data_IF_114675317253
#
_entry.id   IF_114675317253
#
_cell.length_a   1.000
_cell.length_b   1.000
_cell.length_c   1.000
_cell.angle_alpha   90.00
_cell.angle_beta   90.00
_cell.angle_gamma   90.00
#
_symmetry.space_group_name_H-M   'P 1'
#
loop_
_entity.id
_entity.type
_entity.pdbx_description
1 polymer ?
#
# COMPACT_ATOMS: atom_id res chain seq x y z
N UNK A 1 16.20 17.97 18.92
CA UNK A 1 15.06 17.82 18.62
C UNK A 1 15.01 16.41 18.03
N UNK A 2 15.89 15.14 17.35
CA UNK A 2 15.49 13.67 16.88
C UNK A 2 15.58 12.97 18.26
N UNK A 3 16.67 13.16 19.37
CA UNK A 3 16.37 12.66 20.25
C UNK A 3 15.38 12.92 21.17
N UNK A 4 14.35 14.28 21.55
CA UNK A 4 13.27 14.15 22.09
C UNK A 4 12.42 12.94 21.16
N UNK A 5 11.79 13.96 20.11
CA UNK A 5 11.25 12.71 19.44
C UNK A 5 11.34 10.93 19.06
N UNK A 6 12.91 10.50 19.36
CA UNK A 6 12.33 8.78 18.95
C UNK A 6 12.46 8.73 20.68
N UNK A 7 12.53 9.62 21.53
CA UNK A 7 12.53 8.82 22.85
C UNK A 7 10.77 9.30 23.14
N UNK A 8 10.16 9.09 22.61
CA UNK A 8 8.65 9.28 23.27
C UNK A 8 7.78 8.51 22.19
N UNK A 9 7.22 8.36 22.72
CA UNK A 9 5.81 7.33 22.19
C UNK A 9 4.65 8.29 21.26
N UNK A 10 4.02 7.60 20.26
CA UNK A 10 3.27 8.39 19.29
C UNK A 10 2.43 8.88 19.85
N UNK A 11 1.20 8.68 20.90
CA UNK A 11 1.25 9.44 21.28
C UNK A 11 1.45 10.51 21.92
N UNK A 12 2.46 10.56 22.93
CA UNK A 12 3.01 11.58 23.52
C UNK A 12 3.65 12.92 22.42
N UNK A 13 3.58 12.23 21.36
CA UNK A 13 4.35 13.53 20.05
C UNK A 13 3.21 14.03 19.44
N UNK A 14 2.35 13.21 19.61
CA UNK A 14 0.57 13.99 18.96
C UNK A 14 0.37 15.00 20.32
N UNK A 15 0.42 15.11 21.58
CA UNK A 15 0.32 15.63 22.73
C UNK A 15 1.49 16.63 22.53
N UNK A 16 2.64 16.72 22.20
CA UNK A 16 3.43 17.56 22.24
C UNK A 16 3.22 18.57 20.94
N UNK A 17 3.33 17.83 19.96
CA UNK A 17 2.47 18.47 18.59
C UNK A 17 1.32 20.06 18.70
N UNK A 18 0.32 19.05 19.90
CA UNK A 18 -1.10 19.97 19.88
C UNK A 18 -0.53 20.99 21.30
N UNK A 19 -0.03 20.76 22.54
CA UNK A 19 0.33 21.75 23.37
C UNK A 19 1.46 23.03 22.10
N UNK A 20 2.49 22.62 21.44
CA UNK A 20 3.37 23.49 20.54
C UNK A 20 2.27 24.50 20.18
N UNK A 21 1.24 23.86 19.19
CA UNK A 21 0.18 24.64 18.76
C UNK A 21 -0.73 25.75 19.42
N UNK A 22 -0.90 25.16 20.98
CA UNK A 22 -1.63 26.23 21.50
C UNK A 22 -0.72 27.32 22.10
N UNK A 23 0.41 27.24 22.57
CA UNK A 23 1.67 27.89 23.29
C UNK A 23 1.96 28.86 22.03
N UNK A 24 2.33 28.29 20.93
CA UNK A 24 3.21 29.26 19.49
C UNK A 24 2.33 29.24 18.52
N UNK A 25 1.30 29.15 18.47
CA UNK A 25 0.07 29.46 17.17
C UNK A 25 0.57 28.91 16.05
N UNK A 26 1.70 27.74 16.10
CA UNK A 26 2.06 27.16 14.83
C UNK A 26 2.09 25.98 14.59
N UNK A 27 1.74 25.34 13.47
CA UNK A 27 1.87 23.91 13.53
C UNK A 27 2.73 23.31 13.16
N UNK A 28 3.23 22.69 14.22
CA UNK A 28 4.62 21.94 14.65
C UNK A 28 5.09 21.01 13.29
N UNK A 29 4.14 20.09 12.78
CA UNK A 29 4.28 19.10 11.55
C UNK A 29 4.45 20.17 10.58
N UNK A 30 3.73 21.16 10.13
CA UNK A 30 4.11 21.88 8.86
C UNK A 30 5.36 22.91 9.09
N UNK A 31 6.19 23.11 10.81
CA UNK A 31 7.20 23.79 10.57
C UNK A 31 8.37 22.75 10.45
N UNK A 32 8.24 21.32 10.69
CA UNK A 32 9.42 20.42 10.67
C UNK A 32 9.71 20.61 8.97
N UNK A 33 8.71 21.02 8.21
CA UNK A 33 8.44 21.28 6.85
C UNK A 33 9.35 22.42 6.30
N UNK A 34 9.73 23.52 7.03
CA UNK A 34 10.41 24.64 6.59
C UNK A 34 12.33 24.27 6.55
N UNK A 35 12.70 24.90 5.84
CA UNK A 35 13.84 24.55 5.77
C UNK A 35 14.82 25.01 6.29
N UNK A 36 14.55 26.05 7.50
CA UNK A 36 15.18 27.13 8.67
C UNK A 36 14.93 26.54 9.59
N UNK A 37 14.15 25.20 10.11
CA UNK A 37 13.72 24.95 11.17
C UNK A 37 14.66 24.32 11.98
N UNK A 38 15.72 23.79 11.44
CA UNK A 38 16.44 22.93 12.12
C UNK A 38 18.32 23.62 12.20
N UNK A 39 18.36 24.54 10.92
CA UNK A 39 19.88 25.30 10.68
C UNK A 39 20.68 23.98 10.43
N UNK A 40 20.30 23.13 9.72
CA UNK A 40 21.58 21.88 9.98
C UNK A 40 21.91 21.75 7.88
N UNK A 41 23.33 21.81 8.27
CA UNK A 41 23.67 21.47 6.81
C UNK A 41 24.13 19.59 6.46
N UNK A 42 22.45 19.22 6.09
CA UNK A 42 22.72 17.64 6.18
C UNK A 42 22.52 17.37 4.88
N UNK A 43 23.27 16.44 4.02
CA UNK A 43 23.43 16.10 3.01
C UNK A 43 22.28 15.14 2.18
N UNK A 44 21.27 14.81 2.93
CA UNK A 44 19.65 14.09 3.15
C UNK A 44 18.80 15.48 3.94
N UNK A 45 19.13 16.58 4.00
CA UNK A 45 17.68 17.67 4.66
C UNK A 45 16.33 17.09 4.35
N UNK A 46 16.28 16.44 3.04
CA UNK A 46 14.62 16.38 2.81
C UNK A 46 14.22 15.47 3.13
N UNK A 47 15.04 13.95 3.32
CA UNK A 47 14.46 12.80 3.83
C UNK A 47 14.75 13.29 5.45
N UNK A 48 15.47 13.71 5.73
CA UNK A 48 15.31 14.26 7.27
C UNK A 48 13.82 14.60 8.24
N UNK A 49 13.56 16.11 7.42
CA UNK A 49 12.38 16.84 7.24
C UNK A 49 11.15 15.94 7.11
N UNK A 50 11.00 14.85 6.15
CA UNK A 50 10.27 13.86 5.55
C UNK A 50 9.81 13.07 7.15
N UNK A 51 10.87 12.46 7.54
CA UNK A 51 11.43 11.79 8.34
C UNK A 51 10.75 12.25 9.74
N UNK A 52 11.13 13.45 9.64
CA UNK A 52 10.46 13.94 11.17
C UNK A 52 9.42 14.62 11.15
N UNK A 53 8.67 15.55 10.31
CA UNK A 53 7.16 15.63 9.68
C UNK A 53 6.17 14.00 10.41
N UNK A 54 6.72 13.12 9.61
CA UNK A 54 6.54 11.70 10.22
C UNK A 54 5.97 10.93 11.16
N UNK A 55 7.12 11.17 11.60
CA UNK A 55 6.91 11.20 13.37
C UNK A 55 5.84 11.61 14.26
N UNK A 56 5.56 12.62 13.72
CA UNK A 56 4.13 13.69 14.50
C UNK A 56 3.08 12.89 14.19
N UNK A 57 2.85 12.53 13.03
CA UNK A 57 1.17 12.07 12.46
C UNK A 57 0.92 10.60 13.06
N UNK A 58 -0.38 10.53 13.20
CA UNK A 58 -0.93 9.05 13.52
C UNK A 58 -0.57 8.30 12.33
N UNK A 59 -1.08 7.14 12.69
CA UNK A 59 -0.44 6.01 11.97
C UNK A 59 -1.60 5.99 10.72
N UNK A 60 -2.78 6.19 11.09
CA UNK A 60 -3.61 6.43 10.06
C UNK A 60 -3.02 7.64 8.91
N UNK A 61 -2.67 8.49 9.46
CA UNK A 61 -2.41 9.52 8.32
C UNK A 61 -1.35 9.86 7.38
N UNK A 62 -0.32 8.68 8.18
CA UNK A 62 0.68 8.13 7.47
C UNK A 62 0.30 6.94 6.68
N UNK A 63 -0.47 5.89 6.72
CA UNK A 63 -0.92 5.34 5.81
C UNK A 63 -1.67 5.86 4.71
N UNK A 64 -2.42 6.91 4.78
CA UNK A 64 -2.91 7.97 3.79
C UNK A 64 -2.11 8.69 2.95
N UNK A 65 -0.99 8.58 3.58
CA UNK A 65 -0.27 9.58 3.11
C UNK A 65 0.58 8.42 1.91
N UNK A 66 1.15 7.56 2.70
CA UNK A 66 1.68 6.55 1.77
C UNK A 66 1.07 5.99 1.08
N UNK A 67 -0.26 5.67 0.82
CA UNK A 67 -1.32 5.36 -0.39
C UNK A 67 -1.76 6.33 -1.39
N UNK A 68 -1.67 7.85 -1.03
CA UNK A 68 -2.10 8.48 -1.41
C UNK A 68 -1.00 9.13 -2.56
N UNK A 69 0.21 8.86 -1.95
CA UNK A 69 1.43 9.21 -2.48
C UNK A 69 1.41 8.37 -3.97
N UNK A 70 0.99 7.53 -4.01
CA UNK A 70 0.52 6.27 -5.06
C UNK A 70 -0.19 7.10 -5.98
N UNK A 71 0.59 7.68 -6.90
CA UNK A 71 0.15 8.56 -8.44
C UNK A 71 -0.14 7.32 -9.34
N UNK A 72 -0.99 7.03 -10.50
CA UNK A 72 -0.85 5.76 -11.14
C UNK A 72 0.13 6.12 -11.93
N UNK A 73 0.91 7.07 -12.33
CA UNK A 73 2.29 7.25 -13.55
C UNK A 73 3.33 6.62 -12.35
N UNK A 74 3.18 6.15 -11.28
CA UNK A 74 4.38 5.39 -10.37
C UNK A 74 4.24 3.80 -10.64
N UNK A 75 2.86 3.34 -11.45
CA UNK A 75 2.92 1.90 -11.13
C UNK A 75 3.75 1.11 -12.47
N UNK A 76 5.03 1.20 -12.42
CA UNK A 76 5.59 -0.17 -13.10
C UNK A 76 5.58 -1.25 -12.16
N UNK A 77 5.38 -2.64 -13.23
CA UNK A 77 5.35 -3.96 -12.42
C UNK A 77 6.97 -3.85 -11.74
N UNK A 78 6.40 -4.57 -10.73
CA UNK A 78 7.77 -4.44 -9.19
C UNK A 78 8.08 -3.27 -8.63
N UNK A 79 7.37 -1.85 -8.88
CA UNK A 79 7.39 -1.25 -8.17
C UNK A 79 7.20 -1.62 -6.60
N UNK A 80 8.51 -0.64 -5.78
CA UNK A 80 8.45 -0.40 -4.65
C UNK A 80 7.35 -0.23 -3.90
N UNK A 81 6.05 0.35 -4.73
CA UNK A 81 4.90 0.77 -4.32
C UNK A 81 3.70 0.37 -4.03
N UNK A 82 3.78 -1.09 -4.84
CA UNK A 82 2.54 -1.77 -4.63
C UNK A 82 3.07 -3.04 -3.29
N UNK A 83 3.83 -3.22 -3.18
CA UNK A 83 4.79 -3.89 -1.83
C UNK A 83 3.89 -2.59 -0.64
N UNK A 84 4.15 -1.54 -0.57
CA UNK A 84 3.73 -0.71 0.77
C UNK A 84 2.19 -0.65 0.73
N UNK A 85 1.69 -0.51 -0.18
CA UNK A 85 -0.15 -0.91 -0.32
C UNK A 85 -0.58 -2.35 0.67
N UNK A 86 0.08 -3.31 0.20
CA UNK A 86 0.10 -4.73 0.23
C UNK A 86 0.33 -4.64 1.85
N UNK A 87 1.57 -4.18 2.02
CA UNK A 87 2.16 -4.42 3.66
C UNK A 87 0.77 -3.91 4.62
N UNK A 88 0.04 -2.37 4.22
CA UNK A 88 -0.08 -1.83 4.92
C UNK A 88 -1.65 -2.58 5.00
N UNK A 89 -2.46 -2.78 3.50
CA UNK A 89 -3.59 -3.73 4.12
C UNK A 89 -3.58 -5.09 4.85
N UNK A 90 -2.54 -5.61 4.50
CA UNK A 90 -2.01 -7.25 4.97
C UNK A 90 -1.69 -7.10 6.86
N UNK A 91 -0.92 -6.02 7.11
CA UNK A 91 -0.85 -5.91 8.47
C UNK A 91 -1.51 -5.00 9.26
N UNK A 92 -2.43 -4.34 8.68
CA UNK A 92 -4.00 -3.59 9.42
C UNK A 92 -5.21 -4.90 10.04
N UNK A 93 -5.99 -4.39 10.99
CA UNK A 93 -6.88 -4.79 11.30
C UNK A 93 -8.23 -4.45 10.60
N UNK A 94 -9.15 -5.36 10.84
CA UNK A 94 -10.59 -4.54 10.19
C UNK A 94 -11.22 -3.46 10.65
N UNK A 95 -10.67 -3.20 11.83
CA UNK A 95 -10.99 -1.77 12.49
C UNK A 95 -10.03 -0.69 12.01
N UNK A 96 -8.84 -1.08 11.63
CA UNK A 96 -7.70 0.08 10.95
C UNK A 96 -7.80 0.32 9.99
N UNK A 97 -8.38 -0.90 9.03
CA UNK A 97 -8.82 -0.51 7.18
C UNK A 97 -9.73 0.09 7.47
N UNK A 98 -10.94 0.03 8.26
CA UNK A 98 -12.08 0.75 7.88
C UNK A 98 -11.94 2.49 8.40
N UNK A 99 -10.94 2.59 9.70
CA UNK A 99 -10.36 3.78 10.15
C UNK A 99 -9.94 4.37 8.97
N UNK A 100 -9.09 4.27 8.56
CA UNK A 100 -7.78 4.54 7.12
C UNK A 100 -8.89 4.75 5.87
N UNK A 101 -10.30 3.81 5.83
CA UNK A 101 -10.98 3.89 4.39
C UNK A 101 -11.68 5.35 4.66
N UNK A 102 -12.28 5.42 5.58
CA UNK A 102 -13.20 7.01 6.67
C UNK A 102 -12.46 7.92 6.59
N UNK A 103 -11.09 8.07 6.86
CA UNK A 103 -10.32 9.14 7.17
C UNK A 103 -9.42 9.16 5.75
N UNK A 104 -9.08 8.43 4.57
CA UNK A 104 -8.90 8.53 3.39
C UNK A 104 -9.98 9.69 2.52
N UNK A 105 -10.98 9.25 2.61
CA UNK A 105 -12.52 9.88 2.01
C UNK A 105 -12.59 11.56 2.35
N UNK A 106 -12.58 11.62 3.98
CA UNK A 106 -12.28 12.58 4.20
C UNK A 106 -11.08 13.84 4.25
N UNK A 107 -10.10 12.88 3.96
CA UNK A 107 -8.82 13.79 3.33
C UNK A 107 -8.87 14.44 2.12
N UNK A 108 -9.05 13.44 0.99
CA UNK A 108 -9.01 13.40 -0.61
C UNK A 108 -10.37 14.13 -1.07
N UNK A 109 -11.78 14.06 -0.78
CA UNK A 109 -13.04 14.52 -0.70
C UNK A 109 -13.26 13.35 -2.13
N UNK A 110 -13.07 12.08 -2.08
CA UNK A 110 -13.59 10.84 -2.75
C UNK A 110 -14.46 9.73 -2.32
N UNK A 111 -15.44 9.74 -2.81
CA UNK A 111 -16.14 8.32 -2.89
C UNK A 111 -15.46 6.92 -2.86
N UNK A 112 -14.06 7.05 -3.20
CA UNK A 112 -13.47 6.20 -4.09
C UNK A 112 -12.65 5.20 -2.97
N UNK A 113 -13.06 3.87 -3.56
CA UNK A 113 -11.95 2.68 -2.60
C UNK A 113 -10.78 3.05 -2.65
N UNK A 114 -9.62 3.04 -1.78
CA UNK A 114 -8.39 3.31 -1.39
C UNK A 114 -7.60 2.81 -2.66
N UNK A 115 -8.02 1.60 -3.47
CA UNK A 115 -7.46 1.09 -4.35
C UNK A 115 -7.46 1.48 -5.77
N UNK A 116 -8.73 2.45 -6.24
CA UNK A 116 -9.16 2.57 -6.69
C UNK A 116 -8.63 3.25 -8.24
N UNK A 117 -7.29 3.90 -8.26
CA UNK A 117 -6.21 4.35 -8.70
C UNK A 117 -5.69 3.53 -9.11
N UNK A 118 -6.05 2.18 -9.78
CA UNK A 118 -4.94 1.04 -9.64
C UNK A 118 -5.56 0.35 -11.55
N UNK A 119 -4.63 0.65 -12.30
CA UNK A 119 -5.37 0.47 -13.74
C UNK A 119 -5.37 -1.13 -13.94
N UNK A 120 -4.64 -2.25 -13.01
CA UNK A 120 -4.29 -3.53 -12.91
C UNK A 120 -5.50 -3.76 -12.35
N UNK A 121 -5.98 -4.33 -13.24
CA UNK A 121 -7.95 -5.13 -12.74
C UNK A 121 -7.61 -6.37 -11.51
N UNK A 122 -7.00 -7.02 -12.15
CA UNK A 122 -6.31 -8.39 -11.33
C UNK A 122 -6.18 -7.91 -9.79
N UNK A 123 -4.76 -6.81 -9.97
CA UNK A 123 -4.79 -6.86 -8.40
C UNK A 123 -5.12 -5.70 -7.82
N UNK A 124 -6.26 -5.01 -8.87
CA UNK A 124 -7.29 -4.23 -7.98
C UNK A 124 -8.34 -4.78 -7.13
N UNK A 125 -8.59 -5.68 -7.94
CA UNK A 125 -9.70 -7.47 -7.50
C UNK A 125 -8.96 -7.14 -6.00
N UNK A 126 -7.57 -7.92 -6.13
CA UNK A 126 -7.37 -8.76 -4.99
C UNK A 126 -7.36 -7.76 -3.61
N UNK A 127 -6.83 -6.32 -4.39
CA UNK A 127 -6.92 -5.56 -3.01
C UNK A 127 -7.96 -5.07 -2.68
N UNK A 128 -9.31 -4.70 -3.75
CA UNK A 128 -10.50 -4.68 -3.18
C UNK A 128 -11.28 -5.85 -2.66
N UNK A 129 -10.53 -6.86 -2.69
CA UNK A 129 -11.09 -7.78 -1.45
C UNK A 129 -10.49 -7.19 0.04
N UNK A 130 -9.52 -6.98 -0.15
CA UNK A 130 -9.11 -6.72 1.59
C UNK A 130 -9.46 -5.08 1.88
N UNK A 131 -9.45 -4.02 1.46
CA UNK A 131 -10.31 -3.28 1.52
C UNK A 131 -11.98 -3.43 1.94
N UNK A 132 -12.37 -4.39 1.87
CA UNK A 132 -13.98 -4.74 2.22
C UNK A 132 -13.94 -5.30 3.72
N UNK A 133 -12.76 -5.26 4.43
CA UNK A 133 -12.86 -5.47 6.15
C UNK A 133 -13.76 -6.70 6.28
N UNK A 134 -13.70 -7.82 5.44
CA UNK A 134 -14.12 -9.36 5.61
C UNK A 134 -12.96 -10.42 6.00
N UNK A 135 -12.01 -10.20 6.85
CA UNK A 135 -11.09 -11.09 6.78
C UNK A 135 -11.67 -11.36 8.93
N UNK A 136 -11.65 -13.04 9.11
CA UNK A 136 -11.83 -13.28 10.12
C UNK A 136 -10.63 -13.40 10.83
N UNK A 137 -10.71 -12.34 11.93
CA UNK A 137 -9.40 -12.18 12.87
C UNK A 137 -9.78 -13.07 14.22
N UNK A 138 -10.41 -13.96 14.41
CA UNK A 138 -10.66 -14.61 15.21
C UNK A 138 -9.47 -16.12 15.49
N UNK A 139 -9.28 -16.29 16.35
CA UNK A 139 -7.99 -16.95 16.92
C UNK A 139 -8.67 -18.86 16.42
N UNK A 140 -9.76 -19.14 16.13
CA UNK A 140 -10.08 -20.34 15.80
C UNK A 140 -9.80 -20.67 14.41
N UNK A 141 -9.20 -21.86 14.82
CA UNK A 141 -8.79 -22.65 13.48
C UNK A 141 -9.77 -23.79 13.50
N UNK A 142 -10.10 -24.36 11.95
CA UNK A 142 -11.20 -24.90 11.64
C UNK A 142 -9.89 -26.19 10.49
N UNK A 143 -9.71 -27.32 11.25
CA UNK A 143 -8.99 -28.31 10.48
C UNK A 143 -9.38 -28.35 9.08
N UNK A 144 -10.78 -29.09 9.22
CA UNK A 144 -11.37 -29.52 7.97
C UNK A 144 -11.15 -28.72 7.29
N UNK A 145 -11.53 -27.06 7.35
CA UNK A 145 -12.00 -26.20 6.46
C UNK A 145 -10.20 -26.24 5.73
N UNK A 146 -9.18 -25.91 6.33
CA UNK A 146 -8.02 -25.68 6.65
C UNK A 146 -7.71 -27.09 4.94
N UNK A 147 -7.85 -28.18 5.39
CA UNK A 147 -7.62 -29.11 4.23
C UNK A 147 -8.36 -28.99 3.17
N UNK A 148 -9.84 -28.57 3.31
CA UNK A 148 -10.35 -28.26 1.91
C UNK A 148 -9.61 -27.01 1.35
N UNK A 149 -9.52 -26.13 1.95
CA UNK A 149 -8.72 -25.02 1.58
C UNK A 149 -7.25 -25.10 0.70
N UNK A 150 -6.71 -26.23 1.13
CA UNK A 150 -5.37 -26.58 0.89
C UNK A 150 -5.80 -27.28 -0.17
N UNK A 151 -6.46 -28.07 -0.38
CA UNK A 151 -7.05 -29.04 -1.29
C UNK A 151 -7.24 -27.84 -3.06
N UNK A 152 -8.06 -27.36 -2.26
CA UNK A 152 -8.62 -26.00 -3.41
C UNK A 152 -7.51 -25.33 -4.07
N UNK A 153 -6.81 -24.51 -3.59
CA UNK A 153 -5.31 -23.78 -3.47
C UNK A 153 -4.90 -24.96 -4.66
N UNK A 154 -4.35 -26.14 -4.65
CA UNK A 154 -3.90 -27.26 -5.20
C UNK A 154 -4.21 -26.89 -6.29
N UNK A 155 -5.13 -27.60 -6.56
CA UNK A 155 -6.07 -27.76 -7.82
C UNK A 155 -5.99 -26.20 -8.66
N UNK A 156 -6.52 -25.13 -7.86
CA UNK A 156 -6.44 -23.98 -8.83
C UNK A 156 -4.97 -23.49 -9.32
N UNK A 157 -3.89 -24.04 -8.74
CA UNK A 157 -2.49 -23.81 -9.35
C UNK A 157 -2.17 -24.85 -10.56
N UNK A 158 -2.43 -25.90 -10.34
CA UNK A 158 -2.91 -27.12 -11.12
C UNK A 158 -3.27 -26.57 -12.95
N UNK A 159 -4.79 -25.93 -12.21
CA UNK A 159 -5.17 -25.46 -14.10
C UNK A 159 -4.61 -23.99 -14.56
N UNK A 160 -4.06 -23.63 -13.47
CA UNK A 160 -3.54 -22.21 -13.70
C UNK A 160 -2.32 -22.51 -14.91
N UNK A 161 -1.73 -23.87 -13.93
CA UNK A 161 -0.33 -24.17 -14.98
C UNK A 161 -0.65 -24.84 -16.26
N UNK A 162 -1.95 -25.15 -16.22
CA UNK A 162 -2.51 -26.21 -17.69
C UNK A 162 -2.83 -24.88 -18.80
N UNK A 163 -3.37 -23.90 -18.14
CA UNK A 163 -3.94 -22.89 -19.40
C UNK A 163 -2.72 -22.35 -19.55
N UNK A 164 -1.70 -22.07 -18.95
CA UNK A 164 -0.68 -20.88 -19.63
C UNK A 164 -0.22 -22.03 -20.53
N UNK A 165 0.26 -23.49 -20.39
CA UNK A 165 0.83 -24.14 -20.85
C UNK A 165 0.46 -24.40 -21.97
N UNK A 166 -1.51 -24.75 -22.16
CA UNK A 166 -1.85 -24.67 -23.41
C UNK A 166 -1.79 -23.28 -24.34
N UNK A 167 -2.02 -22.02 -23.75
CA UNK A 167 -1.57 -20.87 -24.69
C UNK A 167 -0.44 -21.21 -24.40
N UNK A 168 0.57 -21.42 -24.16
CA UNK A 168 1.87 -21.30 -24.75
C UNK A 168 2.17 -21.81 -26.18
N UNK A 169 1.58 -23.20 -26.01
CA UNK A 169 1.87 -23.64 -27.31
C UNK A 169 0.39 -23.49 -28.46
N UNK A 170 -0.72 -22.97 -28.24
CA UNK A 170 -1.27 -21.99 -29.55
C UNK A 170 -0.66 -20.88 -29.84
N UNK A 171 0.56 -19.88 -29.27
CA UNK A 171 1.01 -19.08 -29.61
C UNK A 171 1.93 -19.45 -30.83
N UNK A 172 2.72 -20.52 -30.30
CA UNK A 172 3.78 -21.17 -30.77
C UNK A 172 3.61 -22.25 -32.15
N UNK A 173 2.16 -22.08 -32.25
CA UNK A 173 1.48 -22.66 -33.49
C UNK A 173 1.05 -21.58 -34.89
N UNK A 174 0.37 -20.46 -33.58
CA UNK A 174 0.63 -19.73 -34.65
C UNK A 174 1.71 -18.89 -35.46
N UNK A 175 2.85 -19.09 -34.76
CA UNK A 175 3.80 -18.41 -35.37
C UNK A 175 4.37 -19.10 -36.18
N UNK A 176 4.79 -20.66 -36.32
CA UNK A 176 4.92 -21.71 -37.01
C UNK A 176 3.94 -21.50 -38.64
N UNK A 177 2.87 -21.35 -38.23
CA UNK A 177 1.86 -21.09 -39.34
C UNK A 177 2.11 -19.78 -39.96
N UNK A 178 2.78 -18.77 -39.57
CA UNK A 178 3.25 -17.45 -40.07
C UNK A 178 4.18 -17.38 -40.82
N UNK A 179 5.35 -18.10 -40.67
CA UNK A 179 6.77 -18.53 -41.13
C UNK A 179 6.40 -19.76 -42.25
N UNK A 180 6.00 -20.29 -42.63
CA UNK A 180 5.30 -21.21 -43.66
C UNK A 180 4.85 -20.42 -44.81
N UNK A 181 4.26 -19.58 -45.26
CA UNK A 181 4.33 -18.56 -46.17
C UNK A 181 5.19 -17.71 -46.84
N UNK A 182 6.83 -18.13 -46.83
CA UNK A 182 7.87 -17.23 -46.99
C UNK A 182 8.54 -18.26 -48.10
N UNK A 183 7.92 -19.22 -48.79
CA UNK A 183 9.15 -20.18 -49.19
C UNK A 183 7.95 -20.78 -50.48
N UNK A 184 7.47 -19.97 -51.24
CA UNK A 184 7.08 -20.79 -52.50
C UNK A 184 7.19 -18.99 -54.07
N UNK A 185 8.03 -19.02 -53.99
CA UNK A 185 8.22 -18.12 -55.37
C UNK A 185 9.33 -18.85 -56.15
#
# INVERSE_FOLDING_TARGET
>A
MIKLACRRSQQQRLQIAQEYRKRYNVDLVKKFGYRNFLNLEVRHFEEFRTLMSRLFLRQVDLDIMTIHQLHPSAYTDGSPLLHDILQILMTRTNQEIEELSKEHDISYGGNNSLVAFLDDLDVRGILSELVKVKRDESWLTNRTKAVEDAERLHRANELLYTERYSKSIAITEQEKSCDGNFHQK
#
